data_IF_247124225155
#
_entry.id   IF_247124225155
#
_cell.length_a   1.000
_cell.length_b   1.000
_cell.length_c   1.000
_cell.angle_alpha   90.00
_cell.angle_beta   90.00
_cell.angle_gamma   90.00
#
_symmetry.space_group_name_H-M   'P 1'
#
loop_
_entity.id
_entity.type
_entity.pdbx_description
1 polymer ?
#
# COMPACT_ATOMS: atom_id res chain seq x y z
N UNK A 1 8.19 29.39 -14.06
CA UNK A 1 7.24 29.15 -13.23
C UNK A 1 6.78 28.00 -13.63
N UNK A 2 6.40 27.14 -12.31
CA UNK A 2 5.50 26.00 -12.61
C UNK A 2 4.52 25.84 -12.79
N UNK A 3 3.54 24.92 -13.69
CA UNK A 3 2.43 25.36 -13.94
C UNK A 3 1.33 24.63 -12.91
N UNK A 4 1.87 24.15 -12.28
CA UNK A 4 0.97 23.31 -10.88
C UNK A 4 1.03 23.83 -9.86
N UNK A 5 1.94 24.12 -9.27
CA UNK A 5 2.51 25.48 -7.92
C UNK A 5 3.45 26.24 -8.16
N UNK A 6 3.68 26.98 -7.26
CA UNK A 6 4.55 28.48 -6.91
C UNK A 6 5.48 28.19 -6.17
N UNK A 7 4.47 27.44 -5.02
CA UNK A 7 5.27 26.74 -3.88
C UNK A 7 4.96 25.57 -3.49
N UNK A 8 6.01 25.11 -2.83
CA UNK A 8 6.06 23.06 -2.27
C UNK A 8 5.73 23.10 -0.74
N UNK A 9 5.45 21.89 -0.14
CA UNK A 9 5.22 21.71 1.16
C UNK A 9 6.64 21.83 1.77
N UNK A 10 6.53 21.89 3.03
CA UNK A 10 7.79 22.02 4.07
C UNK A 10 7.97 20.27 3.64
N UNK A 11 9.32 20.00 3.45
CA UNK A 11 10.07 18.93 3.50
C UNK A 11 9.48 17.95 2.70
N UNK A 12 8.74 18.77 1.45
CA UNK A 12 8.47 17.92 0.68
C UNK A 12 9.63 17.42 -0.63
N UNK A 13 9.46 16.51 -1.71
CA UNK A 13 10.38 15.92 -2.63
C UNK A 13 9.91 16.78 -3.92
N UNK A 14 8.80 17.52 -4.18
CA UNK A 14 7.93 18.13 -5.35
C UNK A 14 9.57 18.50 -6.46
N UNK A 15 9.15 17.93 -7.42
CA UNK A 15 10.21 18.45 -8.25
C UNK A 15 11.50 17.63 -8.26
N UNK A 16 11.74 17.32 -7.52
CA UNK A 16 13.30 16.68 -6.85
C UNK A 16 13.08 15.42 -8.06
N UNK A 17 12.40 14.98 -8.82
CA UNK A 17 12.38 13.75 -9.98
C UNK A 17 11.78 14.57 -10.93
N UNK A 18 11.56 15.78 -10.98
CA UNK A 18 11.04 16.30 -12.30
C UNK A 18 9.44 16.66 -12.15
N UNK A 19 9.54 17.65 -12.96
CA UNK A 19 8.18 18.67 -13.11
C UNK A 19 6.92 17.67 -12.87
N UNK A 20 6.98 16.55 -14.19
CA UNK A 20 5.75 15.57 -14.62
C UNK A 20 6.08 14.59 -13.80
N UNK A 21 6.70 14.31 -12.64
CA UNK A 21 7.03 13.19 -12.34
C UNK A 21 5.72 12.41 -11.14
N UNK A 22 5.21 11.36 -11.63
CA UNK A 22 4.16 10.58 -10.99
C UNK A 22 4.21 9.67 -10.39
N UNK A 23 5.80 9.54 -10.00
CA UNK A 23 6.07 8.09 -9.69
C UNK A 23 6.45 8.13 -8.04
N UNK A 24 7.28 9.48 -7.61
CA UNK A 24 7.79 9.41 -6.63
C UNK A 24 8.73 8.90 -6.30
N UNK A 25 8.80 8.95 -4.58
CA UNK A 25 10.62 7.72 -4.22
C UNK A 25 10.30 6.46 -5.21
N UNK A 26 9.48 5.83 -5.71
CA UNK A 26 9.59 4.44 -6.26
C UNK A 26 10.75 5.21 -7.33
N UNK A 27 10.98 6.13 -8.01
CA UNK A 27 12.32 6.35 -8.62
C UNK A 27 13.90 6.04 -7.97
N UNK A 28 13.94 6.11 -7.06
CA UNK A 28 14.97 5.60 -6.00
C UNK A 28 15.14 4.10 -6.03
N UNK A 29 14.25 3.25 -6.81
CA UNK A 29 14.06 1.85 -6.96
C UNK A 29 14.38 1.97 -8.53
N UNK A 30 15.86 2.03 -8.62
CA UNK A 30 16.17 1.88 -9.94
C UNK A 30 17.16 1.01 -10.32
N UNK A 31 17.60 0.63 -11.41
CA UNK A 31 18.31 -1.24 -11.83
C UNK A 31 19.56 -1.12 -11.21
N UNK A 32 19.84 -0.48 -10.42
CA UNK A 32 21.50 -1.18 -9.53
C UNK A 32 20.40 -1.48 -7.95
N UNK A 33 19.22 -0.45 -7.48
CA UNK A 33 19.01 -1.16 -6.30
C UNK A 33 18.05 -3.03 -6.85
N UNK A 34 17.56 -2.71 -8.11
CA UNK A 34 16.99 -4.25 -8.10
C UNK A 34 17.75 -5.54 -8.33
N UNK A 35 19.08 -4.87 -9.02
CA UNK A 35 20.28 -5.71 -9.22
C UNK A 35 20.75 -6.66 -7.99
N UNK A 36 20.87 -5.26 -6.88
CA UNK A 36 21.54 -5.41 -5.61
C UNK A 36 20.29 -6.87 -4.96
N UNK A 37 19.46 -6.45 -5.03
CA UNK A 37 17.54 -7.09 -4.91
C UNK A 37 18.11 -8.32 -4.90
N UNK A 38 18.23 -9.22 -5.92
CA UNK A 38 18.41 -9.86 -6.62
C UNK A 38 19.37 -11.23 -5.60
N UNK A 39 20.52 -10.22 -5.06
CA UNK A 39 21.42 -10.93 -4.55
C UNK A 39 20.74 -11.82 -2.97
N UNK A 40 19.41 -11.26 -2.47
CA UNK A 40 18.74 -11.85 -1.58
C UNK A 40 18.03 -12.81 -1.35
N UNK A 41 18.16 -12.96 -2.64
CA UNK A 41 17.69 -14.74 -2.87
C UNK A 41 19.13 -15.97 -3.08
N UNK A 42 18.58 -16.93 -1.46
CA UNK A 42 19.83 -17.59 -1.38
C UNK A 42 19.48 -19.36 -1.41
N UNK A 43 17.76 -19.23 -0.95
CA UNK A 43 17.17 -20.07 -0.75
C UNK A 43 16.49 -20.79 -1.60
N UNK A 44 15.77 -19.96 -2.68
CA UNK A 44 14.70 -20.21 -3.43
C UNK A 44 13.57 -20.60 -3.02
N UNK A 45 13.25 -19.83 -2.10
CA UNK A 45 11.73 -20.34 -1.49
C UNK A 45 11.15 -19.52 -1.56
N UNK A 46 9.76 -19.26 -1.45
CA UNK A 46 8.95 -18.02 -1.89
C UNK A 46 7.72 -17.95 -0.67
N UNK A 47 7.20 -16.54 -0.88
CA UNK A 47 6.01 -16.42 0.35
C UNK A 47 5.52 -15.88 -0.10
N UNK A 48 4.03 -16.06 -0.55
CA UNK A 48 3.22 -15.15 -0.72
C UNK A 48 2.50 -14.34 0.69
N UNK A 49 2.51 -12.47 0.27
CA UNK A 49 2.09 -12.02 1.46
C UNK A 49 1.26 -10.92 0.88
N UNK A 50 0.25 -12.21 0.59
CA UNK A 50 -1.23 -11.53 0.14
C UNK A 50 -2.33 -11.90 1.49
N UNK A 51 -3.23 -11.59 1.98
CA UNK A 51 -4.38 -12.39 2.15
C UNK A 51 -5.50 -12.86 1.22
N UNK A 52 -5.93 -13.84 1.83
CA UNK A 52 -7.12 -13.51 0.63
C UNK A 52 -7.76 -12.65 0.76
N UNK A 53 -8.11 -12.15 -0.65
CA UNK A 53 -8.90 -10.93 -0.41
C UNK A 53 -10.40 -10.52 0.59
N UNK A 54 -11.10 -11.57 0.48
CA UNK A 54 -12.26 -12.01 1.32
C UNK A 54 -11.65 -11.44 3.01
N UNK A 55 -10.66 -11.41 3.43
CA UNK A 55 -10.42 -11.24 4.60
C UNK A 55 -9.66 -9.38 4.92
N UNK A 56 -9.94 -8.65 5.68
CA UNK A 56 -11.03 -9.20 7.10
C UNK A 56 -12.31 -9.84 6.36
N UNK A 57 -12.89 -10.83 7.68
CA UNK A 57 -14.14 -11.16 7.03
C UNK A 57 -15.40 -9.90 6.95
N UNK A 58 -15.30 -8.98 7.63
CA UNK A 58 -16.37 -7.63 7.83
C UNK A 58 -15.67 -6.76 7.19
N UNK A 59 -16.40 -5.91 6.89
CA UNK A 59 -15.83 -3.96 7.14
C UNK A 59 -15.11 -3.42 7.73
N UNK A 60 -15.03 -4.13 9.28
CA UNK A 60 -14.71 -3.51 10.45
C UNK A 60 -13.89 -2.20 10.13
N UNK A 61 -12.55 -2.60 9.70
CA UNK A 61 -11.58 -1.42 9.55
C UNK A 61 -11.78 -0.14 8.44
N UNK A 62 -12.92 -0.03 7.83
CA UNK A 62 -13.21 0.97 7.06
C UNK A 62 -14.81 0.62 6.69
N UNK A 63 -16.01 0.69 7.03
CA UNK A 63 -17.12 0.21 6.53
C UNK A 63 -17.30 0.72 5.09
N UNK A 64 -17.15 1.73 4.94
CA UNK A 64 -17.05 2.15 3.00
C UNK A 64 -16.28 1.36 1.65
N UNK A 65 -15.68 0.61 2.65
CA UNK A 65 -15.00 -0.39 1.50
C UNK A 65 -15.63 -1.96 1.75
N UNK A 66 -15.98 -2.31 0.69
CA UNK A 66 -16.42 -3.22 0.07
C UNK A 66 -15.40 -5.06 -0.35
N UNK A 67 -15.81 -5.83 0.63
CA UNK A 67 -14.77 -7.23 -0.30
C UNK A 67 -15.40 -7.71 -1.44
N UNK A 68 -14.53 -8.86 -1.68
CA UNK A 68 -14.71 -9.05 -3.19
C UNK A 68 -16.29 -9.74 -3.07
N UNK A 69 -16.94 -9.58 -4.62
CA UNK A 69 -18.59 -10.31 -4.90
C UNK A 69 -18.10 -10.79 -6.45
N UNK A 70 -18.02 -11.93 -6.43
CA UNK A 70 -18.26 -13.05 -7.18
C UNK A 70 -18.94 -13.28 -8.13
N UNK A 71 -19.19 -13.12 -9.32
CA UNK A 71 -20.65 -13.81 -9.75
C UNK A 71 -20.12 -14.06 -11.53
N UNK A 72 -20.54 -15.00 -12.14
CA UNK A 72 -20.75 -15.63 -13.42
C UNK A 72 -20.78 -14.40 -14.57
N UNK A 73 -20.44 -14.65 -15.61
CA UNK A 73 -20.60 -13.65 -16.81
C UNK A 73 -21.82 -14.26 -17.71
N UNK A 74 -22.64 -13.42 -18.19
CA UNK A 74 -23.53 -13.30 -18.60
C UNK A 74 -23.75 -13.48 -20.13
N UNK A 75 -23.98 -14.40 -20.89
CA UNK A 75 -24.62 -14.47 -22.61
C UNK A 75 -26.32 -14.03 -22.17
N UNK A 76 -26.94 -13.30 -22.96
CA UNK A 76 -28.18 -13.21 -23.24
C UNK A 76 -29.10 -13.82 -21.82
N UNK A 77 -28.84 -13.17 -20.38
CA UNK A 77 -29.13 -13.61 -19.53
C UNK A 77 -28.86 -15.02 -18.86
N UNK A 78 -27.99 -15.70 -19.56
CA UNK A 78 -27.78 -16.96 -19.32
C UNK A 78 -26.29 -17.24 -18.55
N UNK A 79 -26.15 -17.61 -17.45
CA UNK A 79 -25.19 -17.97 -16.66
C UNK A 79 -23.49 -18.33 -17.65
N UNK A 80 -22.43 -17.66 -17.93
CA UNK A 80 -21.13 -18.54 -18.56
C UNK A 80 -20.58 -18.96 -17.72
N UNK A 81 -21.35 -20.05 -16.79
CA UNK A 81 -20.37 -21.01 -15.86
C UNK A 81 -20.65 -22.23 -16.04
N UNK A 82 -19.70 -23.53 -16.58
CA UNK A 82 -19.67 -25.00 -16.76
C UNK A 82 -20.80 -24.89 -17.88
N UNK A 83 -20.61 -23.80 -19.01
CA UNK A 83 -21.36 -23.33 -20.05
C UNK A 83 -20.84 -24.70 -21.13
N UNK A 84 -21.77 -25.13 -21.42
CA UNK A 84 -21.10 -25.99 -23.34
C UNK A 84 -21.33 -25.53 -24.07
N UNK A 85 -20.09 -25.21 -25.03
CA UNK A 85 -20.20 -24.79 -25.89
C UNK A 85 -21.14 -25.03 -27.22
N UNK A 86 -21.33 -26.40 -27.11
CA UNK A 86 -22.29 -27.17 -27.72
C UNK A 86 -23.85 -26.22 -28.20
N UNK A 87 -24.00 -25.67 -26.82
CA UNK A 87 -25.20 -24.74 -27.01
C UNK A 87 -25.21 -23.76 -28.23
N UNK A 88 -23.77 -23.24 -28.15
CA UNK A 88 -23.27 -21.84 -29.99
C UNK A 88 -22.74 -22.98 -31.05
N UNK A 89 -22.32 -23.78 -30.85
CA UNK A 89 -21.71 -25.02 -32.13
C UNK A 89 -21.86 -26.10 -31.89
N UNK A 90 -22.86 -26.48 -32.62
CA UNK A 90 -22.78 -27.96 -32.37
C UNK A 90 -21.73 -29.02 -32.78
N UNK A 91 -21.65 -30.01 -31.76
CA UNK A 91 -20.57 -30.54 -32.16
C UNK A 91 -19.32 -30.11 -30.76
N UNK A 92 -19.73 -29.15 -30.59
CA UNK A 92 -18.31 -28.42 -29.37
C UNK A 92 -18.09 -29.30 -28.70
N UNK A 93 -17.37 -29.48 -27.79
CA UNK A 93 -16.76 -30.68 -26.68
C UNK A 93 -16.58 -29.94 -25.54
N UNK A 94 -16.02 -28.22 -25.95
CA UNK A 94 -15.56 -27.49 -24.57
C UNK A 94 -16.82 -26.93 -23.34
N UNK A 95 -16.10 -26.82 -22.25
CA UNK A 95 -17.13 -26.29 -21.25
C UNK A 95 -16.28 -25.00 -20.41
N UNK A 96 -17.17 -23.82 -21.01
CA UNK A 96 -16.02 -22.80 -20.36
C UNK A 96 -16.87 -21.97 -18.94
N UNK A 97 -16.23 -21.20 -18.31
CA UNK A 97 -16.51 -20.90 -16.86
C UNK A 97 -15.63 -19.40 -17.29
N UNK A 98 -16.57 -18.30 -16.94
CA UNK A 98 -15.79 -16.87 -17.20
C UNK A 98 -17.06 -16.04 -15.87
N UNK A 99 -15.89 -15.26 -15.35
CA UNK A 99 -16.54 -14.58 -14.11
C UNK A 99 -15.70 -13.25 -14.01
N UNK A 100 -16.36 -12.50 -13.24
CA UNK A 100 -16.14 -11.09 -12.85
C UNK A 100 -16.14 -10.85 -11.27
N UNK A 101 -15.44 -9.93 -10.57
CA UNK A 101 -15.14 -10.09 -9.65
C UNK A 101 -15.54 -7.89 -9.31
N UNK A 102 -16.30 -7.78 -8.35
CA UNK A 102 -16.58 -6.18 -7.77
C UNK A 102 -15.57 -5.73 -6.42
N UNK A 103 -14.93 -5.46 -6.15
CA UNK A 103 -14.72 -5.05 -4.76
C UNK A 103 -14.20 -3.59 -4.60
N UNK A 104 -13.79 -3.16 -3.43
CA UNK A 104 -12.70 -1.55 -3.17
C UNK A 104 -11.47 -2.44 -3.38
N UNK A 105 -10.95 -1.70 -4.32
CA UNK A 105 -9.42 -1.97 -4.26
C UNK A 105 -8.60 -1.58 -2.78
N UNK A 106 -8.90 -1.28 -1.72
CA UNK A 106 -8.26 -0.83 -0.78
C UNK A 106 -8.89 -1.83 0.29
N UNK A 107 -9.36 -3.06 0.23
CA UNK A 107 -10.69 -4.00 1.30
C UNK A 107 -9.49 -4.40 1.74
N UNK A 108 -7.93 -4.84 1.49
CA UNK A 108 -7.36 -6.25 1.56
C UNK A 108 -5.74 -6.15 1.37
N UNK A 109 -5.35 -6.66 1.07
CA UNK A 109 -3.66 -6.34 0.70
C UNK A 109 -3.78 -5.65 -0.08
N UNK A 110 -3.21 -4.62 -0.34
CA UNK A 110 -2.88 -3.26 -1.23
C UNK A 110 -1.48 -2.36 -1.49
N UNK A 111 -1.78 -1.69 -2.55
CA UNK A 111 -1.06 -0.70 -2.67
C UNK A 111 -1.96 0.32 -2.20
N UNK A 112 -1.58 1.56 -1.92
CA UNK A 112 -1.91 2.88 -1.85
C UNK A 112 -1.56 3.29 -3.28
N UNK A 113 -2.33 4.13 -4.21
CA UNK A 113 -1.56 5.19 -5.24
C UNK A 113 -1.27 6.20 -4.67
N UNK A 114 -0.54 7.09 -5.11
CA UNK A 114 -0.08 9.04 -4.75
C UNK A 114 -1.78 9.35 -4.55
N UNK A 115 -2.55 9.15 -5.62
CA UNK A 115 -3.86 9.49 -5.43
C UNK A 115 -5.17 9.34 -4.41
N UNK A 116 -4.34 8.34 -3.71
CA UNK A 116 -4.87 7.84 -2.51
C UNK A 116 -5.13 9.22 -1.15
N UNK A 117 -4.27 9.74 -1.14
CA UNK A 117 -4.48 10.87 0.10
C UNK A 117 -3.33 12.14 -0.41
N UNK A 118 -4.32 13.09 -0.14
CA UNK A 118 -3.45 14.46 -0.53
C UNK A 118 -4.20 15.63 0.73
N UNK A 119 -3.59 16.72 0.03
CA UNK A 119 -4.11 17.61 1.41
C UNK A 119 -4.97 18.86 0.68
N UNK A 120 -5.54 19.62 1.58
CA UNK A 120 -5.84 21.28 1.52
C UNK A 120 -4.79 21.82 1.65
N UNK A 121 -3.89 22.19 0.13
CA UNK A 121 -2.66 22.87 0.12
C UNK A 121 -2.73 24.54 -0.91
N UNK A 122 -2.30 24.95 -0.06
CA UNK A 122 -2.09 26.54 -1.02
C UNK A 122 -1.16 26.58 -2.02
N UNK A 123 -1.10 25.74 -3.57
CA UNK A 123 0.05 25.77 -4.25
C UNK A 123 0.61 27.15 -4.80
N UNK A 124 -0.58 27.58 -4.98
CA UNK A 124 -0.06 29.16 -5.83
C UNK A 124 0.19 30.53 -4.88
N UNK A 125 0.10 30.25 -3.41
CA UNK A 125 0.37 31.19 -2.58
C UNK A 125 -0.92 32.16 -3.05
N UNK A 126 -2.48 31.73 -2.95
CA UNK A 126 -3.34 32.96 -2.99
C UNK A 126 -4.04 32.82 -2.19
N UNK A 127 -3.61 32.47 -0.66
CA UNK A 127 -4.20 32.05 0.17
C UNK A 127 -5.64 31.29 0.44
N UNK A 128 -5.98 30.55 -0.70
CA UNK A 128 -7.32 29.69 -1.18
C UNK A 128 -6.58 27.68 -1.14
N UNK A 129 -6.28 27.61 -0.28
CA UNK A 129 -6.37 26.00 -0.40
C UNK A 129 -6.85 25.39 -1.29
N UNK A 130 -6.49 24.52 -1.83
CA UNK A 130 -7.27 23.70 -3.01
C UNK A 130 -6.48 22.15 -2.31
N UNK A 131 -7.67 21.30 -2.51
CA UNK A 131 -7.25 20.20 -2.73
C UNK A 131 -6.04 19.39 -3.67
N UNK A 132 -4.87 19.46 -3.45
CA UNK A 132 -3.90 19.09 -4.32
C UNK A 132 -3.03 17.44 -3.33
N UNK A 133 -2.34 17.20 -4.49
CA UNK A 133 -1.54 16.02 -4.75
C UNK A 133 -0.63 16.11 -4.86
N UNK A 134 0.56 14.91 -4.67
CA UNK A 134 1.83 14.68 -5.08
C UNK A 134 2.26 15.28 -6.59
N UNK A 135 3.25 16.36 -6.15
CA UNK A 135 4.03 17.10 -7.58
C UNK A 135 2.79 18.39 -7.93
N UNK A 136 2.14 18.66 -6.91
CA UNK A 136 0.95 19.80 -7.26
C UNK A 136 -0.20 18.87 -8.37
N UNK A 137 -0.10 17.66 -8.94
CA UNK A 137 -1.11 17.19 -9.32
C UNK A 137 -2.66 17.31 -8.13
N UNK A 138 -3.74 17.04 -9.04
CA UNK A 138 -5.18 16.16 -8.42
C UNK A 138 -5.70 15.02 -8.98
N UNK A 139 -6.52 15.06 -8.21
CA UNK A 139 -7.22 13.90 -8.50
C UNK A 139 -8.52 14.33 -9.14
N UNK A 140 -8.99 13.49 -10.47
CA UNK A 140 -9.77 14.00 -11.34
C UNK A 140 -11.67 13.87 -10.13
N UNK A 141 -12.21 14.48 -10.63
CA UNK A 141 -13.21 14.88 -10.02
C UNK A 141 -14.18 13.99 -10.38
N UNK A 142 -15.42 12.96 -9.77
CA UNK A 142 -16.28 12.23 -10.34
C UNK A 142 -17.59 13.33 -10.95
N UNK A 143 -17.93 12.66 -12.27
CA UNK A 143 -18.86 13.39 -13.01
C UNK A 143 -19.82 12.39 -12.97
N UNK A 144 -21.10 12.95 -13.34
CA UNK A 144 -22.37 12.00 -13.24
C UNK A 144 -22.59 11.13 -14.54
N UNK A 145 -21.67 12.39 -15.77
CA UNK A 145 -21.87 11.58 -17.12
C UNK A 145 -20.44 10.53 -17.39
N UNK A 146 -19.72 9.90 -16.42
CA UNK A 146 -18.95 9.04 -16.75
C UNK A 146 -17.79 9.57 -15.88
N UNK A 147 -17.50 8.65 -15.13
CA UNK A 147 -16.34 8.67 -13.78
C UNK A 147 -15.60 7.27 -14.26
N UNK A 148 -14.27 7.20 -14.93
CA UNK A 148 -13.45 5.85 -15.20
C UNK A 148 -12.11 6.34 -14.57
N UNK A 149 -12.21 7.08 -12.99
CA UNK A 149 -11.42 6.88 -12.52
C UNK A 149 -10.11 8.19 -13.13
N UNK A 150 -9.26 8.38 -12.18
CA UNK A 150 -8.19 9.74 -12.11
C UNK A 150 -7.08 9.35 -13.07
N UNK A 151 -6.69 10.78 -14.15
CA UNK A 151 -6.27 10.61 -15.21
C UNK A 151 -5.00 11.04 -14.50
N UNK A 152 -4.55 11.36 -13.13
CA UNK A 152 -3.63 11.64 -12.40
C UNK A 152 -3.32 10.93 -11.02
N UNK A 153 -2.14 10.75 -10.90
CA UNK A 153 -1.74 9.97 -9.83
C UNK A 153 -2.20 8.45 -9.60
N UNK A 154 -2.70 7.90 -10.06
CA UNK A 154 -3.52 6.64 -10.26
C UNK A 154 -2.45 5.33 -10.12
N UNK A 155 -2.66 4.22 -9.93
CA UNK A 155 -2.09 3.47 -9.82
C UNK A 155 -1.38 2.91 -11.06
N UNK A 156 -1.52 3.69 -12.46
CA UNK A 156 -0.85 3.19 -13.42
C UNK A 156 0.79 3.47 -13.61
N UNK A 157 1.15 4.64 -13.08
CA UNK A 157 2.45 4.53 -12.84
C UNK A 157 3.80 3.74 -12.18
N UNK A 158 2.52 3.13 -11.13
CA UNK A 158 3.45 2.03 -10.21
C UNK A 158 3.50 0.89 -10.87
N UNK A 159 2.21 0.43 -11.83
CA UNK A 159 2.36 -0.83 -12.36
C UNK A 159 2.98 -0.98 -13.48
N UNK A 160 3.21 -0.05 -13.98
CA UNK A 160 4.36 0.31 -15.77
C UNK A 160 5.85 0.03 -14.77
N UNK A 161 6.22 0.79 -13.68
CA UNK A 161 7.37 1.08 -13.03
C UNK A 161 7.67 -0.88 -12.62
N UNK A 162 6.97 -1.40 -12.52
CA UNK A 162 7.12 -2.95 -11.91
C UNK A 162 7.97 -2.77 -10.64
N UNK A 163 7.19 -2.72 -9.33
CA UNK A 163 7.59 -2.78 -7.90
C UNK A 163 8.29 -4.30 -8.06
N UNK A 164 9.53 -4.17 -7.59
CA UNK A 164 10.69 -5.18 -7.39
C UNK A 164 11.72 -4.79 -6.85
N UNK A 165 12.04 -5.19 -5.65
CA UNK A 165 13.17 -4.56 -5.27
C UNK A 165 13.86 -5.57 -3.62
N UNK A 166 14.28 -4.81 -3.09
CA UNK A 166 15.15 -4.91 -1.77
C UNK A 166 14.13 -4.80 -0.75
N UNK A 167 13.23 -6.03 0.16
CA UNK A 167 12.40 -5.78 1.20
C UNK A 167 13.07 -5.85 2.40
N UNK A 168 13.28 -5.03 3.17
CA UNK A 168 13.60 -5.13 4.40
C UNK A 168 12.07 -5.04 5.65
N UNK A 169 12.72 -6.33 6.71
CA UNK A 169 11.54 -6.37 7.56
C UNK A 169 11.85 -6.10 8.78
N UNK A 170 11.29 -5.02 9.18
CA UNK A 170 11.06 -5.21 10.77
C UNK A 170 10.12 -5.14 11.64
N UNK A 171 10.88 -6.55 12.47
CA UNK A 171 9.48 -7.09 12.94
C UNK A 171 9.14 -6.57 14.46
N UNK A 172 8.32 -5.46 14.37
CA UNK A 172 7.52 -4.64 15.38
C UNK A 172 6.62 -5.94 16.42
N UNK A 173 6.06 -7.12 15.89
CA UNK A 173 5.66 -7.76 16.67
C UNK A 173 6.08 -8.99 17.19
N UNK A 174 7.75 -9.34 17.26
CA UNK A 174 8.44 -9.89 17.89
C UNK A 174 8.67 -8.79 19.37
N UNK A 175 8.49 -7.76 19.00
CA UNK A 175 9.01 -7.23 20.49
C UNK A 175 7.97 -6.24 21.03
N UNK A 176 7.18 -5.78 20.48
CA UNK A 176 5.57 -4.98 20.83
C UNK A 176 4.28 -6.04 21.14
N UNK A 177 4.57 -7.63 20.77
CA UNK A 177 3.47 -8.26 20.61
C UNK A 177 2.29 -7.80 19.75
N UNK A 178 1.25 -7.84 20.52
CA UNK A 178 -0.53 -7.48 19.46
C UNK A 178 -1.15 -6.51 20.30
N UNK A 179 -0.19 -6.02 21.43
CA UNK A 179 -0.83 -4.44 21.72
C UNK A 179 -0.78 -3.57 20.93
N UNK A 180 -1.98 -2.72 21.07
CA UNK A 180 -2.10 -1.67 20.61
C UNK A 180 -1.51 -0.06 21.09
N UNK A 181 -0.56 0.60 20.19
CA UNK A 181 0.37 1.44 20.59
C UNK A 181 0.87 1.78 19.64
N UNK A 182 1.70 2.84 19.65
CA UNK A 182 1.90 3.99 18.64
C UNK A 182 3.36 3.57 18.84
N UNK A 183 4.15 3.54 17.69
CA UNK A 183 5.95 3.29 17.62
C UNK A 183 6.47 4.43 17.15
N UNK A 184 7.22 5.18 18.00
CA UNK A 184 8.39 6.36 18.10
C UNK A 184 9.35 6.26 16.83
N UNK A 185 9.62 7.52 16.28
CA UNK A 185 11.27 7.33 16.05
C UNK A 185 12.01 6.62 16.51
N UNK A 186 12.30 6.63 18.13
CA UNK A 186 12.86 6.05 19.01
C UNK A 186 12.25 4.42 19.00
N UNK A 187 11.67 4.69 18.98
CA UNK A 187 10.88 2.92 18.88
C UNK A 187 11.07 1.68 17.69
N UNK A 188 11.49 2.65 16.71
CA UNK A 188 11.63 2.42 15.85
C UNK A 188 13.03 1.76 15.26
N UNK A 189 13.76 3.16 15.42
CA UNK A 189 15.50 2.51 15.67
C UNK A 189 15.82 1.87 16.68
N UNK A 190 15.22 1.86 17.83
CA UNK A 190 15.67 0.71 18.44
C UNK A 190 15.67 -0.38 18.30
N UNK A 191 14.20 -1.25 17.70
CA UNK A 191 14.64 -2.29 17.05
C UNK A 191 15.05 -3.17 16.16
N UNK A 192 15.13 -1.76 15.79
CA UNK A 192 16.12 -1.77 14.00
C UNK A 192 17.85 -1.97 14.60
N UNK A 193 17.97 -1.66 15.48
CA UNK A 193 19.40 -1.78 16.06
C UNK A 193 19.53 -2.86 16.73
N UNK A 194 18.54 -3.32 17.57
CA UNK A 194 18.71 -4.87 18.27
C UNK A 194 18.93 -5.98 17.38
N UNK A 195 18.19 -5.83 16.50
CA UNK A 195 17.67 -6.42 15.42
C UNK A 195 18.77 -6.46 14.09
N UNK A 196 19.95 -5.58 14.39
CA UNK A 196 20.79 -5.65 13.24
C UNK A 196 20.32 -5.09 11.79
N UNK A 197 19.06 -4.28 11.75
CA UNK A 197 18.51 -4.14 10.30
C UNK A 197 18.73 -3.12 10.18
N UNK A 198 19.22 -3.17 8.76
CA UNK A 198 19.68 -1.96 7.94
C UNK A 198 18.69 -1.73 6.55
N UNK A 199 18.42 -0.37 6.89
CA UNK A 199 17.61 0.28 5.67
C UNK A 199 19.07 1.02 4.41
N UNK A 200 18.60 0.73 3.49
CA UNK A 200 19.33 1.27 2.22
C UNK A 200 18.55 2.10 1.28
N UNK A 201 19.23 3.18 0.70
CA UNK A 201 18.49 3.88 -0.60
C UNK A 201 17.54 2.73 -1.66
N UNK A 202 16.30 3.12 -2.40
CA UNK A 202 15.68 2.30 -2.85
C UNK A 202 14.85 0.54 -2.43
N UNK A 203 15.22 0.79 -1.11
CA UNK A 203 14.61 -0.47 0.16
C UNK A 203 13.07 -0.29 0.27
N UNK A 204 12.38 -1.52 0.28
CA UNK A 204 10.93 -1.43 0.81
C UNK A 204 10.90 -1.96 2.21
N UNK A 205 10.33 -0.96 2.82
CA UNK A 205 10.27 -0.97 4.23
C UNK A 205 9.31 -1.78 4.81
N UNK A 206 9.34 -3.00 5.11
CA UNK A 206 7.92 -3.71 5.66
C UNK A 206 7.74 -3.82 7.09
N UNK A 207 7.04 -3.63 7.75
CA UNK A 207 6.29 -3.45 9.21
C UNK A 207 5.54 -4.78 9.54
N UNK A 208 6.34 -5.68 10.43
CA UNK A 208 5.35 -6.74 10.53
C UNK A 208 4.52 -6.53 11.67
N UNK A 209 3.63 -6.11 12.01
CA UNK A 209 2.46 -6.06 13.66
C UNK A 209 1.96 -6.81 14.08
N UNK A 210 1.55 -8.28 13.05
CA UNK A 210 0.61 -8.91 13.53
C UNK A 210 -0.90 -8.61 12.85
N UNK A 211 -1.14 -7.90 12.49
CA UNK A 211 -2.49 -7.42 12.49
C UNK A 211 -2.94 -8.02 11.83
N UNK A 212 -2.26 -8.78 10.29
CA UNK A 212 -3.08 -9.18 9.23
C UNK A 212 -3.33 -10.98 9.31
N UNK A 213 -2.01 -11.42 10.33
CA UNK A 213 -2.65 -12.62 10.98
C UNK A 213 -4.03 -12.72 11.69
N UNK A 214 -3.77 -11.80 12.49
CA UNK A 214 -5.09 -11.59 13.50
C UNK A 214 -6.39 -11.43 12.73
N UNK A 215 -6.33 -11.18 11.55
CA UNK A 215 -7.51 -10.71 10.60
C UNK A 215 -7.75 -12.25 9.67
N UNK A 216 -6.89 -12.95 9.69
CA UNK A 216 -7.04 -14.64 9.38
C UNK A 216 -7.94 -15.45 10.35
N UNK A 217 -7.31 -15.37 11.70
CA UNK A 217 -7.07 -16.27 12.73
C UNK A 217 -8.44 -16.03 14.34
N UNK A 218 -9.13 -15.05 13.92
CA UNK A 218 -9.80 -14.12 14.95
C UNK A 218 -11.52 -14.61 14.36
N UNK A 219 -12.24 -15.06 15.12
CA UNK A 219 -13.60 -15.63 14.55
C UNK A 219 -14.68 -14.49 13.94
N UNK A 220 -15.45 -14.68 13.63
CA UNK A 220 -16.37 -13.26 12.61
C UNK A 220 -16.93 -12.40 13.96
N UNK A 221 -17.26 -12.89 15.17
CA UNK A 221 -17.63 -12.48 16.10
C UNK A 221 -16.25 -11.27 16.90
N UNK A 222 -15.24 -11.48 16.42
CA UNK A 222 -13.95 -10.87 17.27
C UNK A 222 -13.25 -9.95 16.30
N UNK A 223 -13.95 -10.02 14.93
CA UNK A 223 -13.27 -8.96 14.00
C UNK A 223 -13.16 -7.27 14.58
N UNK A 224 -14.10 -7.02 15.18
CA UNK A 224 -14.15 -5.67 15.95
C UNK A 224 -12.81 -5.45 16.54
N UNK A 225 -11.78 -6.69 17.19
CA UNK A 225 -10.46 -6.18 17.71
C UNK A 225 -9.32 -6.13 16.84
N UNK A 226 -9.85 -5.78 15.64
CA UNK A 226 -8.64 -5.35 15.03
C UNK A 226 -8.33 -3.91 14.86
N UNK A 227 -9.43 -3.50 15.15
CA UNK A 227 -9.59 -1.84 15.77
C UNK A 227 -8.62 -1.15 16.60
N UNK A 228 -8.44 -2.74 17.80
CA UNK A 228 -7.78 -1.84 18.44
C UNK A 228 -6.58 -3.23 19.26
N UNK A 229 -6.18 -3.46 18.06
CA UNK A 229 -4.62 -4.88 18.38
C UNK A 229 -3.42 -3.94 17.62
N UNK A 230 -2.32 -4.84 17.92
CA UNK A 230 -1.29 -4.37 16.82
C UNK A 230 -1.05 -2.64 16.94
N UNK A 231 0.54 -3.14 16.94
CA UNK A 231 1.43 -1.46 16.85
C UNK A 231 1.18 -0.38 15.89
N UNK A 232 1.10 0.34 15.47
CA UNK A 232 0.97 1.40 14.32
C UNK A 232 1.74 2.47 14.58
N UNK A 233 2.24 3.24 13.50
CA UNK A 233 3.59 4.11 13.46
C UNK A 233 2.88 5.53 14.22
N UNK A 234 3.85 6.50 14.52
CA UNK A 234 3.49 7.39 15.22
C UNK A 234 3.42 8.78 14.24
N UNK A 235 2.38 9.01 13.22
CA UNK A 235 2.55 9.74 12.39
C UNK A 235 2.52 11.32 12.98
N UNK A 236 2.95 11.26 14.14
CA UNK A 236 2.81 12.56 14.65
C UNK A 236 4.11 13.28 15.28
N UNK A 237 5.35 12.08 15.24
CA UNK A 237 6.50 12.23 15.40
C UNK A 237 6.99 12.81 14.52
N UNK A 238 7.82 13.97 14.53
CA UNK A 238 8.81 14.40 13.16
C UNK A 238 9.58 14.25 12.54
N UNK A 239 10.45 13.24 14.08
CA UNK A 239 11.69 12.53 13.46
C UNK A 239 11.26 11.58 12.75
N UNK A 240 10.26 10.73 13.18
CA UNK A 240 10.03 9.67 11.96
C UNK A 240 9.55 9.96 10.74
N UNK A 241 9.20 10.96 10.62
CA UNK A 241 8.89 11.42 9.40
C UNK A 241 9.83 12.21 8.74
N UNK A 242 10.91 13.02 9.12
CA UNK A 242 12.58 13.37 8.77
C UNK A 242 13.18 12.16 8.09
N UNK A 243 13.33 11.20 9.31
CA UNK A 243 13.82 9.69 8.72
C UNK A 243 13.35 8.78 7.52
N UNK A 244 12.05 9.43 7.48
CA UNK A 244 11.22 8.10 5.89
C UNK A 244 11.95 9.17 4.88
N UNK A 245 11.43 10.65 4.90
CA UNK A 245 12.77 11.29 3.85
C UNK A 245 14.39 10.37 3.85
N UNK A 246 14.79 11.10 4.37
CA UNK A 246 16.36 11.37 4.44
C UNK A 246 16.92 9.58 3.85
N UNK A 247 16.03 8.54 4.71
CA UNK A 247 16.68 7.26 4.34
C UNK A 247 16.81 6.83 2.88
N UNK A 248 15.82 7.50 2.11
CA UNK A 248 15.43 7.43 0.66
C UNK A 248 15.04 6.20 0.26
N UNK A 249 14.00 5.17 1.03
CA UNK A 249 13.08 4.36 0.59
C UNK A 249 12.45 4.49 -0.42
N UNK A 250 12.00 3.63 -0.96
CA UNK A 250 10.83 3.73 -2.08
C UNK A 250 9.59 3.41 -1.76
N UNK A 251 9.12 2.70 -0.40
CA UNK A 251 7.63 2.72 -0.29
C UNK A 251 7.84 2.06 1.38
N UNK A 252 7.02 1.91 1.76
CA UNK A 252 6.27 1.07 3.17
C UNK A 252 5.74 0.02 3.21
N UNK A 253 5.35 -1.06 3.37
CA UNK A 253 4.31 -1.94 3.11
C UNK A 253 4.51 -2.66 4.63
N UNK A 254 3.07 -2.30 5.57
CA UNK A 254 2.64 -2.74 6.92
C UNK A 254 1.77 -4.16 6.37
N UNK A 255 1.52 -4.92 7.54
CA UNK A 255 0.53 -6.03 7.84
C UNK A 255 -0.57 -5.39 8.63
N UNK A 256 -0.62 -4.18 8.84
CA UNK A 256 -2.11 -3.62 9.78
C UNK A 256 -2.70 -2.90 8.89
N UNK A 257 -3.43 -1.57 9.13
CA UNK A 257 -4.52 -0.56 8.72
C UNK A 257 -4.44 1.12 9.84
N UNK A 258 -3.67 1.23 9.05
CA UNK A 258 -3.27 2.09 7.99
C UNK A 258 -1.81 2.48 8.06
N UNK A 259 -1.21 1.54 8.33
CA UNK A 259 0.40 1.80 8.65
C UNK A 259 0.68 2.53 9.69
N UNK A 260 -0.13 3.91 10.09
CA UNK A 260 -0.14 4.59 11.52
C UNK A 260 -1.11 4.67 11.97
N UNK A 261 -1.17 5.67 13.35
CA UNK A 261 -2.55 5.51 13.82
C UNK A 261 -3.31 6.55 12.93
N UNK A 262 -5.16 5.91 13.12
CA UNK A 262 -6.10 6.90 12.18
C UNK A 262 -6.81 7.48 13.35
N UNK A 263 -6.40 9.17 13.23
CA UNK A 263 -6.83 9.89 14.29
C UNK A 263 -8.92 10.12 14.02
N UNK A 264 -9.61 10.48 14.58
CA UNK A 264 -10.88 10.48 14.08
C UNK A 264 -11.00 12.23 14.58
N UNK A 265 -10.19 12.75 15.26
CA UNK A 265 -10.33 14.12 15.64
C UNK A 265 -9.03 14.69 15.49
N UNK A 266 -8.82 16.22 15.95
CA UNK A 266 -7.75 16.64 15.52
C UNK A 266 -7.55 17.47 17.14
N UNK A 267 -6.41 17.22 17.64
CA UNK A 267 -6.54 17.25 18.76
C UNK A 267 -5.91 19.42 18.91
N UNK A 268 -4.97 19.79 17.83
CA UNK A 268 -4.99 20.80 17.44
C UNK A 268 -5.67 22.05 17.00
N UNK A 269 -7.24 21.09 16.33
CA UNK A 269 -8.09 22.63 15.96
C UNK A 269 -7.91 22.43 14.03
N UNK A 270 -6.98 21.68 13.97
CA UNK A 270 -6.33 22.30 12.13
C UNK A 270 -5.15 21.15 12.07
N UNK A 271 -5.21 20.14 10.89
CA UNK A 271 -4.27 19.31 10.17
C UNK A 271 -4.98 18.36 10.35
N UNK A 272 -3.46 17.64 9.31
CA UNK A 272 -4.22 15.77 8.74
C UNK A 272 -4.44 15.19 10.11
N UNK A 273 -5.50 14.20 9.67
CA UNK A 273 -5.61 13.39 10.35
C UNK A 273 -4.92 12.42 10.22
N UNK A 274 -4.08 11.65 8.82
CA UNK A 274 -3.22 10.89 8.55
C UNK A 274 -2.26 11.62 8.19
N UNK A 275 -1.50 12.10 9.16
CA UNK A 275 -0.08 12.56 8.60
C UNK A 275 1.39 11.87 8.29
N UNK A 276 0.95 10.84 8.62
CA UNK A 276 2.20 10.34 8.16
C UNK A 276 1.66 9.39 6.19
N UNK A 277 0.19 9.33 5.84
CA UNK A 277 0.01 9.92 4.52
C UNK A 277 0.42 10.73 3.89
N UNK A 278 -0.51 11.80 4.46
CA UNK A 278 0.28 13.00 3.98
C UNK A 278 1.67 13.23 3.68
N UNK A 279 2.59 12.93 4.76
CA UNK A 279 3.99 12.97 4.63
C UNK A 279 4.21 11.52 3.37
N UNK A 280 3.90 10.83 3.03
CA UNK A 280 4.40 9.63 2.40
C UNK A 280 4.14 9.98 0.91
N UNK A 281 2.07 10.03 1.10
CA UNK A 281 1.62 10.78 -0.57
C UNK A 281 1.88 11.55 -0.62
N UNK A 282 1.44 12.25 0.12
CA UNK A 282 1.21 14.16 -0.92
C UNK A 282 2.57 14.54 -0.91
N UNK A 283 3.70 14.20 -0.04
CA UNK A 283 4.48 15.26 0.09
C UNK A 283 5.83 14.48 -0.39
N UNK A 284 6.59 13.47 -0.12
CA UNK A 284 7.19 12.34 -0.83
C UNK A 284 6.75 11.56 -1.97
N UNK A 285 5.54 11.53 -2.51
CA UNK A 285 5.09 10.37 -3.53
C UNK A 285 5.96 8.77 -2.79
N UNK A 286 5.20 8.95 -1.94
CA UNK A 286 5.88 7.31 -1.03
C UNK A 286 5.10 6.61 -0.79
N UNK A 287 4.92 5.34 -1.89
CA UNK A 287 3.32 4.45 -1.92
C UNK A 287 3.68 3.73 -0.48
N UNK A 288 2.34 3.38 -0.45
CA UNK A 288 2.27 2.90 1.18
C UNK A 288 0.88 1.29 1.15
N UNK A 289 2.01 0.31 1.44
CA UNK A 289 1.20 -1.06 1.07
C UNK A 289 0.33 -1.47 2.74
N UNK A 290 -0.83 -1.52 2.58
CA UNK A 290 -1.46 -2.43 3.74
C UNK A 290 -2.08 -3.73 3.87
N UNK A 291 -2.17 -4.42 4.87
CA UNK A 291 -2.58 -5.27 5.12
C UNK A 291 -1.88 -6.58 4.42
N UNK A 292 -0.37 -6.37 4.42
CA UNK A 292 0.03 -7.55 3.67
C UNK A 292 0.37 -8.61 4.74
N UNK A 293 0.13 -9.93 4.61
CA UNK A 293 0.41 -11.46 5.43
C UNK A 293 1.78 -11.62 5.64
N UNK A 294 2.63 -10.96 6.09
CA UNK A 294 4.30 -10.53 6.95
C UNK A 294 4.35 -12.08 7.46
N UNK A 295 3.61 -12.58 8.51
CA UNK A 295 3.90 -13.21 9.51
C UNK A 295 4.53 -14.59 9.18
N UNK A 296 4.48 -15.01 8.15
CA UNK A 296 5.30 -16.40 7.39
C UNK A 296 6.34 -16.06 7.33
N UNK A 297 6.63 -15.05 6.60
CA UNK A 297 8.16 -14.67 6.52
C UNK A 297 9.02 -13.97 7.08
N UNK A 298 7.93 -12.91 7.93
CA UNK A 298 8.83 -12.55 9.62
C UNK A 298 9.22 -13.79 10.28
N UNK A 299 8.50 -14.98 10.56
CA UNK A 299 8.98 -16.20 11.29
C UNK A 299 10.24 -16.57 10.42
N UNK A 300 9.99 -16.78 9.26
CA UNK A 300 10.94 -17.52 8.91
C UNK A 300 12.34 -16.86 8.63
N UNK A 301 12.40 -15.27 8.43
CA UNK A 301 13.66 -14.77 8.78
C UNK A 301 14.46 -14.38 10.01
N UNK A 302 13.33 -14.40 10.79
CA UNK A 302 14.02 -14.73 12.47
C UNK A 302 14.92 -15.84 12.64
N UNK A 303 14.40 -16.83 12.10
CA UNK A 303 14.86 -18.14 11.96
C UNK A 303 15.86 -18.39 11.65
N UNK A 304 16.59 -17.55 10.57
CA UNK A 304 17.41 -17.75 9.74
C UNK A 304 18.37 -16.44 9.93
N UNK A 305 18.41 -15.55 11.05
CA UNK A 305 18.75 -14.13 11.37
C UNK A 305 19.47 -13.64 9.94
N UNK A 306 17.99 -13.29 9.28
CA UNK A 306 17.96 -12.86 8.39
C UNK A 306 16.98 -11.71 8.02
N UNK A 307 17.00 -10.48 7.77
CA UNK A 307 16.38 -9.08 7.15
C UNK A 307 15.54 -8.88 5.96
N UNK A 308 16.51 -9.65 4.85
CA UNK A 308 16.20 -8.58 3.73
C UNK A 308 15.84 -10.10 2.87
N UNK A 309 15.34 -9.72 1.92
CA UNK A 309 14.28 -10.55 1.33
C UNK A 309 14.11 -10.19 -0.40
N UNK A 310 14.64 -10.51 -1.91
CA UNK A 310 14.08 -10.31 -2.87
C UNK A 310 11.92 -10.12 -3.00
N UNK A 311 11.85 -8.93 -3.23
CA UNK A 311 10.33 -8.71 -3.39
C UNK A 311 9.73 -8.47 -4.54
N UNK A 312 9.23 -8.89 -5.47
CA UNK A 312 8.02 -8.65 -6.05
C UNK A 312 6.54 -8.23 -5.55
N UNK A 313 6.23 -6.72 -6.32
CA UNK A 313 4.98 -6.46 -5.69
C UNK A 313 4.06 -5.46 -6.58
N UNK A 314 4.34 -5.83 -8.08
CA UNK A 314 3.84 -5.40 -9.12
C UNK A 314 2.12 -5.16 -8.38
N UNK A 315 1.26 -3.57 -8.31
CA UNK A 315 0.06 -3.46 -8.01
C UNK A 315 -0.98 -4.18 -9.61
N UNK A 316 -1.72 -4.52 -9.41
CA UNK A 316 -3.11 -4.71 -10.40
C UNK A 316 -3.59 -3.59 -11.11
N UNK A 317 -3.01 -3.79 -12.24
CA UNK A 317 -2.95 -2.82 -13.47
C UNK A 317 -4.50 -2.09 -14.35
N UNK A 318 -4.97 -1.17 -12.98
CA UNK A 318 -6.20 -0.93 -13.69
C UNK A 318 -5.86 0.67 -13.61
N UNK A 319 -5.74 1.39 -15.26
CA UNK A 319 -5.25 2.67 -14.99
C UNK A 319 -6.47 3.27 -14.02
N UNK A 320 -6.73 4.59 -13.88
CA UNK A 320 -7.84 5.30 -12.87
C UNK A 320 -8.02 5.17 -11.29
N UNK A 321 -7.71 4.19 -11.28
CA UNK A 321 -7.26 3.65 -9.68
C UNK A 321 -6.46 4.53 -9.03
N UNK A 322 -6.89 4.94 -6.93
CA UNK A 322 -5.99 5.44 -6.60
C UNK A 322 -5.80 4.51 -5.66
N UNK A 323 -5.74 3.46 -5.76
CA UNK A 323 -5.77 2.32 -4.99
C UNK A 323 -5.50 0.92 -5.72
N UNK A 324 -4.81 -0.19 -5.21
CA UNK A 324 -4.92 -1.43 -6.11
C UNK A 324 -4.69 -2.60 -5.64
N UNK A 325 -5.59 -3.72 -5.23
CA UNK A 325 -5.15 -4.85 -4.82
C UNK A 325 -3.65 -5.69 -5.38
N UNK A 326 -2.63 -6.14 -4.49
CA UNK A 326 -1.47 -7.06 -4.82
C UNK A 326 -1.16 -7.98 -4.53
N UNK A 327 -0.31 -9.09 -4.71
CA UNK A 327 0.01 -10.12 -4.83
C UNK A 327 0.90 -10.16 -3.97
N UNK A 328 1.94 -9.67 -3.09
CA UNK A 328 3.58 -9.09 -3.36
C UNK A 328 3.95 -10.93 -3.16
N UNK A 329 4.66 -10.93 -3.60
CA UNK A 329 5.66 -12.39 -3.47
C UNK A 329 7.48 -12.15 -2.92
N UNK A 330 7.75 -12.74 -1.72
CA UNK A 330 9.07 -12.65 -1.44
C UNK A 330 9.66 -13.65 -1.60
N UNK A 331 11.22 -13.79 -2.07
CA UNK A 331 12.19 -15.08 -2.11
C UNK A 331 12.75 -14.85 -1.48
N UNK A 332 13.60 -15.60 -0.69
CA UNK A 332 14.90 -15.84 0.03
C UNK A 332 15.44 -16.88 0.20
#
# INVERSE_FOLDING_TARGET
MHPRYQQRPDGSNWGDFGDDDQLGTLNHLDRQARLAAVAEIREGLSFSLSLPLTVPRAPVLNPRRKGPVIQPAEKNGVPVYRYPLARDVPGATDVVSDDRVTLSPQYSTQWDALGHVGAMYDAHGTGQPQPTGYNGFTVSEPRADGFTGTQDLSIAPMARHGIQGRGVMVDLRARFGDAHRKVSYQDLMDVMHADGVQVRPGDILCLHTGLADLALTLGDEEQERLKSSCCVLDGADAQLLAWIKDSRIAAIAADNHAVELRNHHLESGSGPLLPLHEQCLFKLGLPLGELWHLTPLAHWLRXHDRHAFFLTAAPMYVPGLVGAPVNPIATV
#
